data_IF_093134212556
#
_entry.id   IF_093134212556
#
_cell.length_a   1.000
_cell.length_b   1.000
_cell.length_c   1.000
_cell.angle_alpha   90.00
_cell.angle_beta   90.00
_cell.angle_gamma   90.00
#
_symmetry.space_group_name_H-M   'P 1'
#
loop_
_entity.id
_entity.type
_entity.pdbx_description
1 polymer ?
#
# COMPACT_ATOMS: atom_id res chain seq x y z
N UNK A 1 -11.94 -48.67 -32.52
CA UNK A 1 -11.73 -46.98 -32.04
C UNK A 1 -10.51 -46.39 -31.98
N UNK A 2 -10.49 -45.47 -33.04
CA UNK A 2 -8.57 -44.84 -32.76
C UNK A 2 -9.20 -43.06 -31.83
N UNK A 3 -8.52 -42.85 -31.36
CA UNK A 3 -8.14 -41.36 -30.58
C UNK A 3 -8.40 -40.94 -29.14
N UNK A 4 -7.44 -41.03 -28.98
CA UNK A 4 -6.48 -40.00 -28.91
C UNK A 4 -5.28 -39.25 -27.80
N UNK A 5 -4.33 -39.55 -27.71
CA UNK A 5 -3.17 -39.07 -26.80
C UNK A 5 -3.09 -37.83 -27.15
N UNK A 6 -3.55 -36.25 -26.46
CA UNK A 6 -2.96 -35.30 -26.95
C UNK A 6 -2.13 -34.95 -25.72
N UNK A 7 -0.76 -34.96 -26.35
CA UNK A 7 0.69 -34.41 -26.67
C UNK A 7 0.18 -32.76 -26.61
N UNK A 8 0.41 -32.29 -26.13
CA UNK A 8 0.75 -30.61 -26.37
C UNK A 8 2.16 -30.50 -26.12
N UNK A 9 2.85 -29.93 -27.49
CA UNK A 9 4.27 -30.23 -27.26
C UNK A 9 4.82 -28.52 -26.99
N UNK A 10 5.93 -28.82 -26.19
CA UNK A 10 6.88 -27.60 -25.51
C UNK A 10 7.14 -26.79 -26.69
N UNK A 11 7.08 -25.66 -26.19
CA UNK A 11 8.17 -24.48 -27.09
C UNK A 11 8.73 -23.89 -25.84
N UNK A 12 9.53 -24.28 -25.42
CA UNK A 12 10.97 -24.20 -26.44
C UNK A 12 12.32 -22.96 -26.38
N UNK A 13 12.15 -22.48 -25.16
CA UNK A 13 13.24 -21.61 -24.84
C UNK A 13 14.65 -22.24 -23.80
N UNK A 14 15.18 -23.29 -24.67
CA UNK A 14 16.66 -23.48 -24.00
C UNK A 14 17.76 -21.92 -24.16
N UNK A 15 17.97 -21.67 -23.08
CA UNK A 15 19.29 -21.14 -22.79
C UNK A 15 20.19 -21.66 -21.76
N UNK A 16 21.31 -22.38 -22.32
CA UNK A 16 21.83 -23.44 -21.48
C UNK A 16 23.08 -22.37 -20.75
N UNK A 17 23.61 -22.60 -19.59
CA UNK A 17 24.47 -22.31 -18.43
C UNK A 17 24.32 -22.35 -17.33
N UNK A 18 24.83 -23.14 -16.17
CA UNK A 18 25.07 -23.22 -15.33
C UNK A 18 26.12 -22.16 -14.68
N UNK A 19 25.70 -21.26 -13.83
CA UNK A 19 25.99 -20.33 -13.57
C UNK A 19 25.29 -20.45 -11.86
N UNK A 20 26.23 -20.71 -10.60
CA UNK A 20 26.63 -20.71 -9.16
C UNK A 20 24.80 -20.11 -8.82
N UNK A 21 24.42 -20.79 -8.18
CA UNK A 21 24.12 -20.14 -6.41
C UNK A 21 22.06 -19.83 -6.64
N UNK A 22 21.23 -20.57 -5.33
CA UNK A 22 20.74 -20.11 -4.68
C UNK A 22 19.43 -19.64 -5.27
N UNK A 23 18.84 -19.59 -6.61
CA UNK A 23 17.22 -19.14 -7.29
C UNK A 23 16.45 -19.97 -7.85
N UNK A 24 16.29 -21.31 -7.16
CA UNK A 24 15.24 -22.33 -7.59
C UNK A 24 14.05 -21.92 -6.42
N UNK A 25 14.42 -21.78 -5.76
CA UNK A 25 13.83 -21.75 -4.21
C UNK A 25 12.74 -20.50 -4.17
N UNK A 26 12.95 -19.59 -5.07
CA UNK A 26 11.80 -18.47 -5.56
C UNK A 26 10.61 -18.49 -5.98
N UNK A 27 10.36 -19.67 -7.19
CA UNK A 27 9.28 -20.21 -7.77
C UNK A 27 8.01 -20.87 -7.41
N UNK A 28 8.25 -21.49 -6.13
CA UNK A 28 7.16 -22.10 -5.18
C UNK A 28 6.67 -20.95 -4.36
N UNK A 29 7.15 -19.49 -3.82
CA UNK A 29 6.67 -18.61 -2.92
C UNK A 29 5.94 -17.74 -3.61
N UNK A 30 5.30 -17.99 -5.02
CA UNK A 30 4.86 -16.40 -5.49
C UNK A 30 3.53 -17.23 -5.69
N UNK A 31 3.05 -18.67 -6.17
CA UNK A 31 2.24 -18.93 -6.48
C UNK A 31 1.11 -19.06 -5.86
N UNK A 32 1.13 -19.27 -4.20
CA UNK A 32 0.18 -19.68 -3.12
C UNK A 32 -0.96 -18.81 -2.53
N UNK A 33 -0.32 -17.32 -2.50
CA UNK A 33 -0.32 -16.21 -1.48
C UNK A 33 -1.70 -15.88 -1.99
N UNK A 34 -2.13 -15.49 -3.34
CA UNK A 34 -2.78 -15.01 -3.85
C UNK A 34 -4.33 -14.81 -4.11
N UNK A 35 -4.69 -16.62 -3.65
CA UNK A 35 -5.59 -17.60 -3.99
C UNK A 35 -6.93 -17.55 -2.87
N UNK A 36 -6.69 -17.23 -2.24
CA UNK A 36 -7.69 -17.40 -0.88
C UNK A 36 -7.55 -15.84 0.38
N UNK A 37 -6.84 -14.74 0.08
CA UNK A 37 -7.65 -13.92 0.79
C UNK A 37 -8.54 -13.59 0.77
N UNK A 38 -10.13 -14.18 1.63
CA UNK A 38 -11.01 -13.55 0.97
C UNK A 38 -11.18 -11.92 1.72
N UNK A 39 -10.90 -11.04 0.39
CA UNK A 39 -11.27 -9.50 0.72
C UNK A 39 -12.42 -9.14 1.14
N UNK A 40 -12.50 -8.61 2.47
CA UNK A 40 -13.19 -7.78 2.96
C UNK A 40 -13.79 -6.58 2.47
N UNK A 41 -15.17 -6.73 1.99
CA UNK A 41 -15.61 -5.99 1.22
C UNK A 41 -15.91 -4.14 1.93
N UNK A 42 -15.88 -2.89 0.81
CA UNK A 42 -15.63 -1.87 2.01
C UNK A 42 -16.77 -1.92 2.63
N UNK A 43 -17.89 -1.94 2.41
CA UNK A 43 -19.27 -2.12 3.37
C UNK A 43 -18.85 -3.13 4.76
N UNK A 44 -18.05 -4.04 4.80
CA UNK A 44 -17.40 -4.56 5.85
C UNK A 44 -16.73 -3.83 6.67
N UNK A 45 -15.96 -3.70 5.65
CA UNK A 45 -14.35 -2.02 6.34
C UNK A 45 -15.34 -1.24 6.94
N UNK A 46 -16.23 -0.88 6.61
CA UNK A 46 -17.10 0.53 7.19
C UNK A 46 -17.50 0.39 8.18
N UNK A 47 -17.70 -1.06 8.83
CA UNK A 47 -18.39 -1.86 10.03
C UNK A 47 -17.28 -1.94 11.28
N UNK A 48 -15.98 -1.59 11.11
CA UNK A 48 -15.32 -2.33 11.66
C UNK A 48 -14.33 -1.29 12.97
N UNK A 49 -14.04 -1.32 14.19
CA UNK A 49 -13.31 -0.51 14.79
C UNK A 49 -12.04 0.16 14.32
N UNK A 50 -11.71 1.34 14.54
CA UNK A 50 -11.14 2.63 13.81
C UNK A 50 -10.04 1.67 13.72
N UNK A 51 -9.36 1.23 14.46
CA UNK A 51 -7.97 0.25 14.59
C UNK A 51 -7.78 -1.26 13.67
N UNK A 52 -8.73 -1.40 13.50
CA UNK A 52 -9.28 -2.43 12.67
C UNK A 52 -9.60 -1.95 11.41
N UNK A 53 -9.92 -1.04 10.76
CA UNK A 53 -9.95 -0.27 9.28
C UNK A 53 -8.33 0.35 9.41
N UNK A 54 -7.67 0.68 10.15
CA UNK A 54 -6.49 1.38 9.92
C UNK A 54 -5.62 0.09 9.42
N UNK A 55 -5.04 -1.29 10.50
CA UNK A 55 -4.61 -2.45 10.09
C UNK A 55 -5.04 -3.13 8.67
N UNK A 56 -6.50 -2.79 8.10
CA UNK A 56 -7.04 -3.32 6.93
C UNK A 56 -6.44 -2.33 5.77
N UNK A 57 -6.10 -0.70 5.65
CA UNK A 57 -5.61 -0.06 5.18
C UNK A 57 -4.23 -0.29 4.99
N UNK A 58 -3.05 -0.84 5.92
CA UNK A 58 -2.25 -1.13 5.51
C UNK A 58 -2.29 -2.17 4.74
N UNK A 59 -2.85 -3.19 5.03
CA UNK A 59 -2.97 -4.52 4.36
C UNK A 59 -3.26 -4.46 2.57
N UNK A 60 -4.11 -3.26 2.16
CA UNK A 60 -4.45 -2.73 1.42
C UNK A 60 -2.74 -1.85 0.42
N UNK A 61 -2.38 -1.55 1.15
CA UNK A 61 -0.81 -0.87 0.83
C UNK A 61 -0.14 -1.63 0.48
N UNK A 62 0.27 -2.83 1.03
CA UNK A 62 1.10 -3.95 1.03
C UNK A 62 0.79 -4.64 0.04
N UNK A 63 -0.48 -4.35 -0.70
CA UNK A 63 -0.92 -5.12 -2.17
C UNK A 63 -0.84 -3.97 -3.42
N UNK A 64 -0.48 -2.84 -2.95
CA UNK A 64 -0.44 -2.15 -3.74
C UNK A 64 -1.82 -1.46 -4.37
N UNK A 65 -3.09 -1.68 -3.34
CA UNK A 65 -4.58 -1.40 -3.86
C UNK A 65 -4.34 0.10 -3.38
N UNK A 66 -3.80 1.08 -3.85
CA UNK A 66 -3.78 2.64 -2.68
C UNK A 66 -4.58 3.21 -2.75
N UNK A 67 -5.44 2.96 -3.70
CA UNK A 67 -7.30 4.08 -3.74
C UNK A 67 -8.00 3.39 -2.96
N UNK A 68 -8.14 2.02 -2.81
CA UNK A 68 -8.93 1.40 -1.44
C UNK A 68 -8.20 1.71 -0.12
N UNK A 69 -6.89 0.98 -0.16
CA UNK A 69 -5.97 1.84 1.54
C UNK A 69 -6.78 3.25 1.66
N UNK A 70 -7.14 4.68 0.48
CA UNK A 70 -6.69 5.85 1.07
C UNK A 70 -8.57 5.78 1.29
N UNK A 71 -9.77 5.39 0.64
CA UNK A 71 -10.90 5.07 1.16
C UNK A 71 -10.99 4.59 3.03
N UNK A 72 -10.32 3.35 3.19
CA UNK A 72 -10.37 3.14 4.26
C UNK A 72 -9.52 3.85 5.47
N UNK A 73 -8.31 4.55 4.88
CA UNK A 73 -7.98 5.43 5.72
C UNK A 73 -8.55 6.68 5.98
N UNK A 74 -9.06 7.47 5.34
CA UNK A 74 -10.64 8.37 5.00
C UNK A 74 -11.66 8.03 6.13
N UNK A 75 -11.81 7.10 5.88
CA UNK A 75 -12.89 6.56 6.72
C UNK A 75 -12.68 6.15 8.35
N UNK A 76 -11.57 5.70 8.53
CA UNK A 76 -10.91 5.85 9.93
C UNK A 76 -10.32 7.15 10.54
N UNK A 77 -10.38 8.06 9.58
CA UNK A 77 -9.50 9.24 9.86
C UNK A 77 -10.96 10.60 10.65
N UNK A 78 -12.44 10.06 9.52
CA UNK A 78 -13.38 10.68 9.88
C UNK A 78 -13.90 10.12 11.33
N UNK A 79 -13.36 9.15 12.04
CA UNK A 79 -13.71 8.57 12.99
C UNK A 79 -12.40 8.97 14.29
N UNK A 80 -11.75 9.82 13.79
CA UNK A 80 -10.68 10.07 15.03
C UNK A 80 -9.37 9.72 15.06
N UNK A 81 -9.19 8.53 13.78
CA UNK A 81 -8.24 7.58 14.01
C UNK A 81 -6.92 8.54 13.41
N UNK A 82 -6.57 9.38 14.54
CA UNK A 82 -5.16 9.82 14.60
C UNK A 82 -4.04 9.35 13.25
N UNK A 83 -3.71 8.31 13.48
CA UNK A 83 -2.72 7.55 12.96
C UNK A 83 -3.17 7.38 11.27
N UNK A 84 -4.42 7.20 10.92
CA UNK A 84 -5.05 7.07 9.59
C UNK A 84 -4.96 8.80 8.60
N UNK A 85 -5.11 9.80 9.67
CA UNK A 85 -4.94 11.40 8.93
C UNK A 85 -3.58 11.39 8.86
N UNK A 86 -2.65 10.95 10.08
CA UNK A 86 -0.89 10.94 9.33
C UNK A 86 -0.70 10.55 8.28
N UNK A 87 -1.50 8.60 8.02
CA UNK A 87 -0.96 7.97 6.75
C UNK A 87 -1.66 8.56 5.61
N UNK A 88 -2.56 9.21 6.05
CA UNK A 88 -3.08 10.33 4.70
C UNK A 88 -2.25 11.41 4.08
N UNK A 89 -1.43 12.02 5.21
CA UNK A 89 -0.58 13.21 5.03
C UNK A 89 0.35 12.95 4.32
N UNK A 90 1.11 11.99 4.76
CA UNK A 90 2.26 10.82 4.20
C UNK A 90 1.97 10.81 2.29
N UNK A 91 1.02 10.41 2.52
CA UNK A 91 1.07 9.72 0.65
C UNK A 91 0.93 11.17 -0.05
N UNK A 92 0.24 12.74 0.61
CA UNK A 92 0.26 13.82 -0.04
C UNK A 92 1.74 14.38 -0.11
N UNK A 93 2.53 13.91 0.91
CA UNK A 93 3.64 14.72 1.48
C UNK A 93 4.84 14.61 0.64
N UNK A 94 5.21 15.88 0.09
CA UNK A 94 6.30 15.92 -1.29
C UNK A 94 7.63 15.67 -0.92
N UNK A 95 8.06 15.74 0.61
CA UNK A 95 9.30 15.29 1.39
C UNK A 95 9.68 13.64 1.05
N UNK A 96 8.44 13.25 0.88
CA UNK A 96 8.30 11.28 1.04
C UNK A 96 8.22 10.70 -0.06
N UNK A 97 7.65 11.90 -1.44
CA UNK A 97 7.41 11.29 -2.92
C UNK A 97 7.91 10.67 -3.23
N UNK A 98 7.61 9.37 -3.73
CA UNK A 98 8.75 8.17 -4.13
C UNK A 98 8.96 7.24 -2.98
N UNK A 99 9.24 7.48 -1.95
CA UNK A 99 9.13 6.75 -0.62
C UNK A 99 8.23 5.69 0.01
N UNK A 100 7.02 6.56 0.15
CA UNK A 100 5.87 5.86 0.40
C UNK A 100 4.98 6.13 -1.26
N UNK A 101 4.12 4.54 -1.09
CA UNK A 101 3.31 4.43 -1.85
C UNK A 101 2.31 5.75 -1.75
N UNK A 102 1.89 6.25 -3.22
CA UNK A 102 0.76 6.71 -2.92
C UNK A 102 -0.12 6.80 -4.35
N UNK A 103 -1.76 6.95 -4.04
CA UNK A 103 -2.51 6.83 -5.45
C UNK A 103 -2.51 8.11 -6.33
N UNK A 104 -2.04 8.96 -5.90
CA UNK A 104 -1.82 10.38 -6.23
C UNK A 104 -0.89 10.28 -8.08
N UNK A 105 -1.16 11.31 -8.71
CA UNK A 105 -0.37 11.52 -10.05
C UNK A 105 0.55 12.53 -9.51
N UNK A 106 0.73 13.38 -8.41
CA UNK A 106 2.29 14.37 -7.84
C UNK A 106 1.59 14.55 -6.06
N UNK A 107 2.68 15.00 -5.64
CA UNK A 107 2.29 15.43 -4.18
C UNK A 107 1.33 16.67 -4.16
N UNK A 108 0.97 16.66 -3.03
CA UNK A 108 0.21 18.33 -2.13
C UNK A 108 0.99 18.34 -1.10
N UNK A 109 1.61 19.48 -0.78
CA UNK A 109 2.05 19.82 0.31
C UNK A 109 0.75 20.39 1.02
N UNK A 110 -0.49 20.98 0.44
CA UNK A 110 -0.83 21.96 1.28
C UNK A 110 -2.00 20.86 1.63
N UNK A 111 -2.09 19.61 1.08
CA UNK A 111 -2.97 18.76 1.63
C UNK A 111 -2.15 17.69 2.33
N UNK A 112 -0.88 17.67 2.54
CA UNK A 112 -0.25 16.56 3.53
C UNK A 112 -0.12 17.46 4.52
N UNK A 113 0.09 18.95 4.87
CA UNK A 113 -0.36 20.08 6.00
C UNK A 113 -1.54 19.73 6.45
N UNK A 114 -2.63 20.25 5.90
CA UNK A 114 -4.29 19.82 6.10
C UNK A 114 -3.96 18.37 7.15
N UNK A 115 -4.10 17.04 6.45
CA UNK A 115 -3.77 16.07 7.26
C UNK A 115 -2.98 16.01 8.55
N UNK A 116 -1.62 16.56 8.35
CA UNK A 116 -0.80 16.34 9.56
C UNK A 116 -1.06 17.16 10.50
N UNK A 117 -2.08 18.14 10.45
CA UNK A 117 -2.72 19.23 11.44
C UNK A 117 -3.71 18.61 12.58
N UNK A 118 -4.79 17.73 11.25
CA UNK A 118 -5.73 16.88 12.07
C UNK A 118 -5.36 15.68 12.73
N UNK A 119 -4.08 15.43 12.22
CA UNK A 119 -3.36 13.83 13.02
C UNK A 119 -2.73 14.49 14.21
N UNK A 120 -2.31 16.12 14.22
CA UNK A 120 -1.78 16.56 15.34
C UNK A 120 -2.65 16.94 16.07
N UNK A 121 -3.94 17.60 15.86
CA UNK A 121 -5.33 17.36 16.92
C UNK A 121 -5.72 16.23 17.78
N UNK A 122 -5.51 14.95 16.76
CA UNK A 122 -6.02 14.28 17.37
C UNK A 122 -5.25 13.40 18.38
N UNK A 123 -4.02 13.84 18.61
CA UNK A 123 -2.94 13.32 19.08
C UNK A 123 -1.72 12.00 18.59
N UNK A 124 -1.32 12.18 17.09
CA UNK A 124 -0.41 11.14 16.79
C UNK A 124 0.93 12.04 17.00
N UNK A 125 1.64 11.57 17.93
CA UNK A 125 2.75 12.21 17.63
C UNK A 125 4.07 12.35 17.07
N UNK A 126 3.93 11.66 15.62
CA UNK A 126 4.68 11.69 14.74
C UNK A 126 4.19 12.99 13.78
N UNK A 127 2.99 13.13 13.80
CA UNK A 127 2.09 14.48 13.24
C UNK A 127 3.40 15.75 13.09
N UNK A 128 3.91 16.22 14.04
CA UNK A 128 4.11 17.14 14.51
C UNK A 128 5.97 17.46 13.51
N UNK A 129 6.36 16.21 14.31
CA UNK A 129 7.55 15.51 12.98
C UNK A 129 7.41 15.49 11.96
N UNK A 130 6.89 15.20 11.45
CA UNK A 130 6.24 15.14 10.20
C UNK A 130 6.06 16.61 9.19
N UNK A 131 5.38 17.31 9.94
CA UNK A 131 4.90 18.85 9.53
C UNK A 131 5.91 19.90 9.75
N UNK A 132 7.07 19.47 10.76
CA UNK A 132 8.26 20.42 10.61
C UNK A 132 8.97 19.68 9.54
N UNK A 133 9.67 18.60 9.23
CA UNK A 133 9.78 18.23 8.35
C UNK A 133 9.14 19.06 6.45
N UNK A 134 7.96 18.67 6.74
CA UNK A 134 7.30 19.16 5.13
C UNK A 134 7.58 20.89 5.16
N UNK A 135 7.71 21.54 6.17
CA UNK A 135 7.66 22.97 6.22
C UNK A 135 9.89 22.82 6.07
N UNK A 136 9.93 22.31 6.48
CA UNK A 136 11.80 22.26 5.99
C UNK A 136 11.83 22.06 4.40
N UNK A 137 10.99 21.28 3.71
CA UNK A 137 10.99 20.96 2.01
C UNK A 137 10.34 22.04 1.65
N UNK A 138 9.57 22.89 2.36
CA UNK A 138 9.41 24.18 1.31
C UNK A 138 10.08 25.49 1.51
N UNK A 139 10.65 25.59 2.61
CA UNK A 139 11.62 26.26 2.89
C UNK A 139 12.90 26.36 1.56
N UNK A 140 13.00 24.83 1.53
CA UNK A 140 14.37 24.33 0.48
C UNK A 140 13.97 24.69 -1.06
N UNK A 141 12.47 24.93 -1.59
CA UNK A 141 12.00 24.94 -3.09
C UNK A 141 12.51 26.45 -3.57
#
# INVERSE_FOLDING_TARGET
MVAGVALIILIGAGAVGAVYGSDIVNWLRFGEKSSARQEKSLETIATLPVSEMYAEAQDRIAAGELNMALVILEGAAQRDHARSATAIGEMYDPARWGEIPSPFTKPDPIEARRWYAKATELGDPRAAELMASLSAWEEAQ
#
